data_IF_933704002698
#
_entry.id   IF_933704002698
#
_cell.length_a   1.000
_cell.length_b   1.000
_cell.length_c   1.000
_cell.angle_alpha   90.00
_cell.angle_beta   90.00
_cell.angle_gamma   90.00
#
_symmetry.space_group_name_H-M   'P 1'
#
loop_
_entity.id
_entity.type
_entity.pdbx_description
1 polymer ?
#
# COMPACT_ATOMS: atom_id res chain seq x y z
N UNK A 1 22.13 12.29 -1.70
CA UNK A 1 21.22 12.90 -1.08
C UNK A 1 19.59 12.93 -1.94
N UNK A 2 18.66 12.88 -1.06
CA UNK A 2 17.36 12.85 -1.37
C UNK A 2 16.81 13.70 -1.73
N UNK A 3 15.95 13.61 -3.23
CA UNK A 3 14.56 15.08 -3.39
C UNK A 3 13.13 14.56 -2.69
N UNK A 4 12.26 15.63 -2.66
CA UNK A 4 11.29 15.21 -2.24
C UNK A 4 10.55 14.56 -2.98
N UNK A 5 11.25 13.93 -4.39
CA UNK A 5 10.35 13.83 -5.62
C UNK A 5 10.57 11.66 -5.17
N UNK A 6 11.56 11.53 -4.74
CA UNK A 6 12.32 10.53 -4.29
C UNK A 6 11.41 9.65 -2.90
N UNK A 7 10.64 10.61 -2.05
CA UNK A 7 9.79 10.07 -1.06
C UNK A 7 8.34 10.16 -1.08
N UNK A 8 8.05 10.96 -2.05
CA UNK A 8 6.47 10.98 -2.83
C UNK A 8 5.74 9.92 -2.71
N UNK A 9 6.49 8.55 -3.28
CA UNK A 9 6.06 7.24 -3.68
C UNK A 9 5.78 6.99 -2.03
N UNK A 10 6.88 6.74 -0.97
CA UNK A 10 6.22 6.01 0.20
C UNK A 10 5.67 6.61 0.82
N UNK A 11 5.58 7.74 1.04
CA UNK A 11 4.50 9.07 1.75
C UNK A 11 3.11 8.62 1.27
N UNK A 12 3.21 8.65 -0.61
CA UNK A 12 1.61 8.39 -0.71
C UNK A 12 1.21 7.04 -0.37
N UNK A 13 2.01 5.98 -0.34
CA UNK A 13 1.91 4.28 0.43
C UNK A 13 1.34 4.78 1.81
N UNK A 14 2.13 5.12 2.23
CA UNK A 14 2.23 5.05 4.03
C UNK A 14 0.61 5.82 4.39
N UNK A 15 0.34 7.23 3.81
CA UNK A 15 -0.72 7.89 3.78
C UNK A 15 -1.89 6.85 3.01
N UNK A 16 -2.20 5.82 2.00
CA UNK A 16 -3.18 4.92 2.43
C UNK A 16 -3.19 4.05 2.93
N UNK A 17 -2.47 3.21 3.78
CA UNK A 17 -2.27 2.22 4.27
C UNK A 17 -3.04 2.90 5.50
N UNK A 18 -2.99 3.84 6.05
CA UNK A 18 -3.38 3.88 7.53
C UNK A 18 -4.69 4.63 7.46
N UNK A 19 -4.85 5.44 6.17
CA UNK A 19 -6.14 5.91 5.51
C UNK A 19 -7.31 4.16 5.30
N UNK A 20 -6.73 3.25 4.80
CA UNK A 20 -7.47 2.45 4.43
C UNK A 20 -7.63 1.58 5.85
N UNK A 21 -6.46 0.91 6.26
CA UNK A 21 -6.76 -0.04 7.69
C UNK A 21 -6.84 0.41 9.12
N UNK A 22 -6.58 1.65 9.42
CA UNK A 22 -6.41 2.51 10.78
C UNK A 22 -7.31 3.56 10.80
N UNK A 23 -7.84 4.18 9.70
CA UNK A 23 -8.69 5.52 10.12
C UNK A 23 -9.90 5.72 10.99
N UNK A 24 -10.59 4.08 11.19
CA UNK A 24 -11.78 4.15 12.00
C UNK A 24 -11.40 3.54 12.88
N UNK A 25 -10.04 2.52 13.61
CA UNK A 25 -9.45 2.43 14.78
C UNK A 25 -8.73 3.34 15.70
N UNK A 26 -9.24 4.74 15.82
CA UNK A 26 -8.60 5.39 16.86
C UNK A 26 -8.88 4.79 17.88
N UNK A 27 -7.37 4.55 18.68
CA UNK A 27 -7.39 4.27 20.04
C UNK A 27 -7.59 2.97 20.57
N UNK A 28 -8.59 1.78 20.27
CA UNK A 28 -8.43 0.68 21.41
C UNK A 28 -8.09 -0.38 20.80
N UNK A 29 -6.62 -0.68 21.50
CA UNK A 29 -6.10 -2.36 21.53
C UNK A 29 -5.91 -3.02 20.39
N UNK A 30 -4.97 -2.63 19.74
CA UNK A 30 -4.47 -3.70 18.51
C UNK A 30 -2.84 -4.02 18.90
N UNK A 31 -2.40 -5.24 19.15
CA UNK A 31 -1.24 -5.59 19.65
C UNK A 31 -0.52 -5.59 18.49
N UNK A 32 0.87 -5.31 18.93
CA UNK A 32 1.78 -5.36 17.52
C UNK A 32 1.65 -6.38 16.87
N UNK A 33 1.65 -7.52 17.20
CA UNK A 33 1.20 -8.61 16.11
C UNK A 33 0.10 -7.89 15.09
N UNK A 34 -1.04 -7.89 15.59
CA UNK A 34 -2.01 -7.82 14.85
C UNK A 34 -1.73 -6.33 13.77
N UNK A 35 -1.20 -5.43 14.61
CA UNK A 35 -0.58 -4.54 13.63
C UNK A 35 0.34 -5.06 12.43
N UNK A 36 1.14 -5.90 13.01
CA UNK A 36 2.09 -6.86 11.80
C UNK A 36 0.86 -7.34 10.81
N UNK A 37 0.44 -8.06 11.27
CA UNK A 37 -0.69 -9.03 10.44
C UNK A 37 -1.54 -7.78 9.74
N UNK A 38 -2.12 -7.01 9.74
CA UNK A 38 -2.88 -5.87 8.71
C UNK A 38 -1.65 -5.24 8.30
N UNK A 39 -0.44 -4.85 8.64
CA UNK A 39 0.70 -4.20 7.39
C UNK A 39 0.73 -5.27 6.42
N UNK A 40 1.06 -6.52 6.80
CA UNK A 40 1.46 -7.37 6.05
C UNK A 40 0.71 -7.90 4.71
N UNK A 41 -0.61 -8.19 5.17
CA UNK A 41 -2.11 -8.46 4.12
C UNK A 41 -2.35 -7.04 3.38
N UNK A 42 -2.10 -6.02 4.19
CA UNK A 42 -1.80 -4.65 3.40
C UNK A 42 -1.39 -4.70 2.19
N UNK A 43 -0.13 -4.82 2.47
CA UNK A 43 1.53 -5.11 1.39
C UNK A 43 0.85 -6.14 0.39
N UNK A 44 0.36 -7.21 0.78
CA UNK A 44 0.03 -8.05 -0.19
C UNK A 44 -0.87 -7.74 -0.90
N UNK A 45 -2.55 -7.15 -0.31
CA UNK A 45 -3.37 -6.74 -1.34
C UNK A 45 -3.32 -5.61 -2.07
N UNK A 46 -1.97 -4.34 -1.63
CA UNK A 46 -1.46 -3.58 -2.75
C UNK A 46 -1.20 -3.96 -3.85
N UNK A 47 -0.32 -4.76 -3.69
CA UNK A 47 0.70 -5.40 -4.65
C UNK A 47 -0.35 -6.30 -5.47
N UNK A 48 -1.05 -7.24 -5.12
CA UNK A 48 -1.45 -8.12 -5.99
C UNK A 48 -2.81 -8.19 -6.31
N UNK A 49 -3.81 -7.27 -5.62
CA UNK A 49 -5.17 -6.91 -6.17
C UNK A 49 -5.68 -5.44 -5.98
N UNK A 50 -5.25 -4.42 -5.64
CA UNK A 50 -5.41 -3.29 -5.71
C UNK A 50 -5.24 -2.82 -7.27
N UNK A 51 -7.05 -2.84 -7.61
CA UNK A 51 -6.87 -1.51 -9.07
C UNK A 51 -6.64 -0.31 -8.97
N UNK A 52 -5.42 -0.20 -9.90
CA UNK A 52 -4.75 1.31 -10.16
C UNK A 52 -5.72 2.02 -11.72
N UNK A 53 -6.16 2.71 -11.91
CA UNK A 53 -6.88 2.99 -13.40
C UNK A 53 -6.12 3.67 -14.13
N UNK A 54 -4.60 4.11 -13.78
CA UNK A 54 -3.46 5.16 -13.93
C UNK A 54 -2.76 3.58 -14.76
N UNK A 55 -2.89 2.39 -14.06
CA UNK A 55 -2.40 0.82 -14.89
C UNK A 55 -3.65 0.28 -15.84
N UNK A 56 -4.18 1.02 -15.58
CA UNK A 56 -4.91 0.68 -16.88
C UNK A 56 -6.02 -0.92 -16.39
N UNK A 57 -6.14 -0.63 -14.63
CA UNK A 57 -6.95 -1.85 -14.21
C UNK A 57 -6.21 -2.78 -13.64
N UNK A 58 -5.24 -2.87 -13.56
CA UNK A 58 -4.33 -3.65 -13.16
C UNK A 58 -4.00 -3.35 -11.69
N UNK A 59 -3.47 -4.73 -11.43
CA UNK A 59 -2.90 -4.69 -9.82
C UNK A 59 -1.30 -4.43 -10.28
N UNK A 60 -0.90 -3.86 -9.62
CA UNK A 60 0.83 -3.32 -9.61
C UNK A 60 1.66 -4.30 -10.20
N UNK A 61 1.84 -5.80 -9.59
CA UNK A 61 2.43 -6.31 -10.05
C UNK A 61 2.19 -7.06 -11.44
N UNK A 62 0.72 -6.98 -12.03
CA UNK A 62 0.59 -7.55 -12.98
C UNK A 62 0.50 -6.24 -14.10
N UNK A 63 0.75 -5.17 -13.91
CA UNK A 63 1.22 -4.12 -14.41
C UNK A 63 2.78 -4.23 -14.92
N UNK A 64 3.31 -4.53 -13.94
CA UNK A 64 4.86 -5.18 -13.92
C UNK A 64 5.08 -6.09 -14.88
N UNK A 65 4.21 -6.97 -14.69
CA UNK A 65 4.70 -8.29 -15.81
C UNK A 65 4.48 -7.67 -17.00
N UNK A 66 3.18 -6.71 -17.63
CA UNK A 66 3.13 -6.50 -19.11
C UNK A 66 4.10 -5.39 -19.97
N UNK A 67 4.96 -4.83 -17.96
CA UNK A 67 5.82 -3.83 -19.14
C UNK A 67 6.63 -4.82 -19.40
N UNK A 68 7.01 -5.83 -18.67
CA UNK A 68 8.67 -6.62 -19.27
C UNK A 68 8.22 -8.00 -20.37
N UNK A 69 7.24 -7.59 -21.30
CA UNK A 69 7.05 -8.55 -22.33
C UNK A 69 6.89 -7.37 -23.57
#
# INVERSE_FOLDING_TARGET
KGTPADNAPIESFHSTLKSETFSIQSELGCSTTSVIETVQNFIKYYNEKRIQQKYGYLSPIDYRKQATT
#
